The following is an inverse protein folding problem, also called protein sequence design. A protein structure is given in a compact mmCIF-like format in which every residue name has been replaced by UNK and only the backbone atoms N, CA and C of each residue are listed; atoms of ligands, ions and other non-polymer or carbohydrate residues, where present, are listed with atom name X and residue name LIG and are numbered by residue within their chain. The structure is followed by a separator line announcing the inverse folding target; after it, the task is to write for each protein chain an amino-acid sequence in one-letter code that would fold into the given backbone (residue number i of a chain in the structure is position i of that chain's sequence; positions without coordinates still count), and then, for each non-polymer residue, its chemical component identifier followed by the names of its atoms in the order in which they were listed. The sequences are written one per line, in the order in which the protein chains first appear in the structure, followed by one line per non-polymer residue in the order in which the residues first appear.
data_IF_345848916074
#
_entry.id   IF_345848916074
#
_cell.length_a   1.000
_cell.length_b   1.000
_cell.length_c   1.000
_cell.angle_alpha   90.00
_cell.angle_beta   90.00
_cell.angle_gamma   90.00
#
_symmetry.space_group_name_H-M   'P 1'
#
loop_
_entity.id
_entity.type
_entity.pdbx_description
1 polymer ?
#
# COMPACT_ATOMS: atom_id res chain seq x y z
N UNK A 1 -2.51 -14.76 8.71
CA UNK A 1 -2.10 -14.11 8.75
C UNK A 1 -2.36 -12.81 8.63
N UNK A 2 -2.33 -12.16 10.02
CA UNK A 2 -2.57 -10.95 10.00
C UNK A 2 -1.58 -9.47 10.30
N UNK A 3 -1.23 -8.97 9.32
CA UNK A 3 -0.44 -7.67 9.09
C UNK A 3 -0.83 -6.71 9.62
N UNK A 4 -0.30 -6.22 10.07
CA UNK A 4 -0.54 -4.62 10.95
C UNK A 4 0.55 -3.52 10.04
N UNK A 5 -0.05 -3.50 9.09
CA UNK A 5 0.74 -2.45 8.42
C UNK A 5 0.68 -0.23 8.69
N UNK A 6 2.42 0.26 8.94
CA UNK A 6 2.58 1.08 9.87
C UNK A 6 2.99 1.87 8.73
N UNK A 7 3.66 1.50 7.78
CA UNK A 7 4.35 2.24 6.73
C UNK A 7 3.96 2.26 5.46
N UNK A 8 3.94 2.87 3.81
CA UNK A 8 4.02 2.20 2.91
C UNK A 8 4.13 2.95 2.03
N UNK A 9 5.11 3.53 1.46
CA UNK A 9 5.44 4.23 0.11
C UNK A 9 5.00 2.90 -0.83
N UNK A 10 4.42 4.36 -1.58
CA UNK A 10 4.02 3.85 -2.99
C UNK A 10 5.01 4.29 -4.01
N UNK A 11 4.87 3.62 -5.58
CA UNK A 11 5.40 4.21 -6.47
C UNK A 11 4.36 5.32 -7.29
N UNK A 12 4.30 6.40 -7.52
CA UNK A 12 3.63 7.42 -8.11
C UNK A 12 4.01 8.16 -9.13
N UNK A 13 5.42 7.70 -9.14
CA UNK A 13 6.56 8.42 -9.94
C UNK A 13 6.77 7.78 -11.63
N UNK A 14 5.38 7.23 -12.03
CA UNK A 14 5.72 6.65 -13.29
C UNK A 14 5.60 7.47 -14.28
N UNK A 15 6.69 6.92 -15.22
CA UNK A 15 6.74 7.96 -16.30
C UNK A 15 5.62 8.03 -17.28
N UNK A 16 4.60 6.97 -17.04
CA UNK A 16 3.33 7.42 -17.63
C UNK A 16 2.24 7.71 -17.25
N UNK A 17 2.84 8.04 -16.04
CA UNK A 17 1.43 8.95 -15.01
C UNK A 17 1.44 10.14 -15.40
N UNK A 18 1.56 10.66 -16.35
CA UNK A 18 1.68 11.86 -16.51
C UNK A 18 0.30 13.06 -16.48
N UNK A 19 -0.99 11.68 -16.73
CA UNK A 19 -1.80 12.27 -16.44
C UNK A 19 -2.90 11.97 -15.35
N UNK A 20 -2.01 11.31 -14.29
CA UNK A 20 -2.64 10.72 -13.16
C UNK A 20 -1.63 11.97 -11.66
N UNK A 21 -1.75 12.87 -12.21
CA UNK A 21 -1.20 13.81 -11.30
C UNK A 21 -1.88 13.75 -10.22
N UNK A 22 -1.51 13.10 -9.02
CA UNK A 22 -2.29 13.27 -7.67
C UNK A 22 -1.70 14.27 -6.70
N UNK A 23 -2.62 14.50 -5.85
CA UNK A 23 -2.48 16.17 -5.22
C UNK A 23 -2.10 15.12 -4.02
N UNK A 24 -1.46 15.91 -3.24
CA UNK A 24 -0.61 15.79 -1.97
C UNK A 24 -1.94 15.06 -0.99
N UNK A 25 -2.90 15.55 -1.42
CA UNK A 25 -3.93 15.23 -0.38
C UNK A 25 -4.46 13.84 -0.79
N UNK A 26 -4.88 13.36 -2.22
CA UNK A 26 -5.60 12.25 -2.58
C UNK A 26 -3.97 11.19 -3.01
N UNK A 27 -2.92 11.04 -2.47
CA UNK A 27 -1.60 10.22 -2.17
C UNK A 27 -1.38 10.31 -0.80
N UNK A 28 -2.00 10.82 0.40
CA UNK A 28 -2.37 10.67 1.70
C UNK A 28 -3.44 9.89 1.92
N UNK A 29 -4.55 10.19 1.00
CA UNK A 29 -5.12 9.32 1.30
C UNK A 29 -5.69 7.78 1.06
N UNK A 30 -4.45 7.59 -0.29
CA UNK A 30 -4.11 6.04 -0.69
C UNK A 30 -3.59 5.44 0.03
N UNK A 31 -2.44 6.41 0.76
CA UNK A 31 -1.68 5.82 2.14
C UNK A 31 -2.69 5.15 2.69
N UNK A 32 -3.48 6.46 3.93
CA UNK A 32 -4.25 5.69 4.66
C UNK A 32 -5.07 4.32 4.14
N UNK A 33 -5.59 4.17 2.91
CA UNK A 33 -6.32 3.15 2.87
C UNK A 33 -5.32 1.76 2.85
N UNK A 34 -4.21 2.02 2.84
CA UNK A 34 -3.18 0.81 2.87
C UNK A 34 -2.91 0.75 4.22
N UNK A 35 -2.97 1.14 5.46
CA UNK A 35 -2.12 1.44 6.98
C UNK A 35 -3.77 0.59 7.25
N UNK A 36 -2.99 -0.27 8.23
CA UNK A 36 -4.17 -1.14 9.40
C UNK A 36 -3.69 -2.81 9.16
N UNK A 37 -4.89 -3.81 9.56
CA UNK A 37 -4.34 -4.64 9.51
C UNK A 37 -5.14 -5.18 8.39
N UNK A 38 -3.86 -6.28 7.79
CA UNK A 38 -4.36 -6.68 6.23
C UNK A 38 -4.24 -8.41 6.67
N UNK A 39 -5.40 -9.25 6.31
CA UNK A 39 -5.12 -10.55 6.03
C UNK A 39 -4.77 -10.94 5.15
N UNK A 40 -3.74 -11.76 4.89
CA UNK A 40 -2.59 -11.96 3.60
C UNK A 40 -2.19 -13.65 4.26
N UNK A 41 -1.41 -14.52 3.18
CA UNK A 41 -0.69 -15.44 3.64
C UNK A 41 0.58 -15.46 3.70
N UNK A 42 0.86 -14.20 3.00
CA UNK A 42 2.90 -13.82 3.33
C UNK A 42 3.00 -12.20 2.71
N UNK A 43 3.93 -11.98 2.71
CA UNK A 43 4.18 -10.66 2.38
C UNK A 43 3.85 -10.26 0.70
N UNK A 44 4.18 -11.30 0.29
CA UNK A 44 3.67 -10.87 -1.31
C UNK A 44 2.69 -11.03 -1.42
N UNK A 45 1.45 -11.90 -0.63
CA UNK A 45 0.24 -11.52 -0.69
C UNK A 45 -0.40 -10.37 -0.29
N UNK A 46 0.45 -10.08 0.80
CA UNK A 46 -0.15 -8.58 1.64
C UNK A 46 0.40 -7.49 0.49
N UNK A 47 1.47 -7.72 -0.42
CA UNK A 47 1.66 -6.46 -1.06
C UNK A 47 0.60 -6.54 -2.33
N UNK A 48 0.49 -8.23 -2.91
CA UNK A 48 -0.89 -7.83 -4.04
C UNK A 48 -1.99 -7.55 -3.42
N UNK A 49 -2.50 -7.49 -2.02
CA UNK A 49 -3.74 -7.27 -1.73
C UNK A 49 -3.55 -5.31 -1.37
N UNK A 50 -2.91 -5.04 -0.87
CA UNK A 50 -2.68 -3.82 -1.37
C UNK A 50 -2.72 -3.02 -2.53
N UNK A 51 -1.81 -3.62 -3.00
CA UNK A 51 -1.98 -3.45 -4.42
C UNK A 51 -3.21 -3.41 -5.37
N UNK A 52 -4.21 -4.13 -4.86
CA UNK A 52 -5.24 -4.72 -5.79
C UNK A 52 -5.97 -3.72 -5.36
N UNK A 53 -6.13 -2.93 -3.76
CA UNK A 53 -7.28 -2.55 -3.14
C UNK A 53 -6.89 -0.79 -3.55
N UNK A 54 -5.62 -0.68 -3.36
CA UNK A 54 -4.96 0.99 -3.67
C UNK A 54 -5.08 0.80 -5.92
N UNK A 55 -4.62 0.44 -6.22
CA UNK A 55 -4.53 0.68 -8.01
C UNK A 55 -3.50 1.08 -8.37
N UNK A 56 -2.29 1.05 -7.30
CA UNK A 56 -1.00 1.59 -6.99
C UNK A 56 0.42 0.88 -6.61
N UNK A 57 1.49 0.74 -7.57
CA UNK A 57 2.32 0.13 -6.88
C UNK A 57 3.24 0.24 -5.95
N UNK A 58 3.73 -0.64 -5.06
CA UNK A 58 4.39 -0.17 -3.58
C UNK A 58 5.51 -0.42 -3.98
N UNK A 59 6.31 0.68 -3.66
CA UNK A 59 7.67 0.59 -3.43
C UNK A 59 8.38 -0.07 -2.16
N UNK A 60 7.64 0.20 -0.83
CA UNK A 60 8.45 -0.24 0.00
C UNK A 60 7.27 -0.12 1.35
N UNK A 61 7.02 -1.21 2.04
CA UNK A 61 5.94 -1.20 3.38
C UNK A 61 6.94 -1.97 4.17
N UNK A 62 5.91 -1.49 5.34
CA UNK A 62 6.56 -1.78 6.38
C UNK A 62 5.22 -1.83 7.29
N UNK A 63 5.52 -3.49 8.17
CA UNK A 63 4.36 -3.90 9.11
C UNK A 63 4.62 -4.83 10.59
N UNK A 64 3.81 -5.06 10.81
CA UNK A 64 4.31 -5.80 12.23
C UNK A 64 2.81 -6.94 11.43
N UNK A 65 3.59 -8.43 12.35
CA UNK A 65 2.91 -9.13 12.34
C UNK A 65 2.06 -9.29 12.92
N UNK A 66 1.23 -9.29 13.40
CA UNK A 66 0.12 -9.66 14.92
C UNK A 66 -0.28 -11.39 14.44
N UNK A 67 0.23 -11.89 16.20
CA UNK A 67 0.44 -13.20 16.76
C UNK A 67 -1.01 -13.11 17.56
N UNK A 68 -1.98 -13.56 17.30
CA UNK A 68 -3.00 -13.37 17.96
C UNK A 68 -4.12 -13.56 17.43
#
# INVERSE_FOLDING_TARGET
MKYNVTEVEFDFDDDYAEKSKLTFDEEIEIRDLALGVWDADDEDDLIEEVTTATGWCIKSIDYDIQLK
#
